data_IF_437338462244
#
_entry.id   IF_437338462244
#
_cell.length_a   1.000
_cell.length_b   1.000
_cell.length_c   1.000
_cell.angle_alpha   90.00
_cell.angle_beta   90.00
_cell.angle_gamma   90.00
#
_symmetry.space_group_name_H-M   'P 1'
#
loop_
_entity.id
_entity.type
_entity.pdbx_description
1 polymer ?
#
# COMPACT_ATOMS: atom_id res chain seq x y z
N UNK A 1 -15.13 -27.61 -5.41
CA UNK A 1 -14.57 -26.25 -5.02
C UNK A 1 -15.51 -25.55 -4.26
N UNK A 2 -14.97 -24.97 -3.29
CA UNK A 2 -15.85 -24.44 -2.28
C UNK A 2 -15.30 -22.95 -1.75
N UNK A 3 -15.44 -21.60 -1.21
CA UNK A 3 -14.85 -20.73 -1.25
C UNK A 3 -15.36 -20.49 0.24
N UNK A 4 -14.32 -19.98 1.21
CA UNK A 4 -15.31 -19.22 2.43
C UNK A 4 -14.27 -17.94 2.48
N UNK A 5 -15.14 -16.44 2.87
CA UNK A 5 -14.55 -15.79 3.36
C UNK A 5 -14.35 -15.38 4.72
N UNK A 6 -13.20 -15.87 5.74
CA UNK A 6 -12.88 -15.50 6.74
C UNK A 6 -12.85 -14.46 7.33
N UNK A 7 -12.29 -13.25 6.50
CA UNK A 7 -12.23 -11.71 6.90
C UNK A 7 -12.84 -10.50 5.68
N UNK A 8 -13.85 -9.92 6.05
CA UNK A 8 -13.04 -8.68 4.83
C UNK A 8 -14.98 -8.66 4.44
N UNK A 9 -16.06 -9.33 4.72
CA UNK A 9 -17.25 -9.21 4.71
C UNK A 9 -18.07 -7.80 4.83
N UNK A 10 -17.81 -7.66 6.39
CA UNK A 10 -18.30 -6.66 7.08
C UNK A 10 -16.98 -5.33 7.85
N UNK A 11 -15.68 -5.29 7.25
CA UNK A 11 -15.10 -4.55 7.40
C UNK A 11 -14.07 -3.99 6.30
N UNK A 12 -13.51 -3.15 5.90
CA UNK A 12 -12.60 -2.44 5.34
C UNK A 12 -10.80 -3.28 6.22
N UNK A 13 -10.23 -4.04 4.87
CA UNK A 13 -8.77 -4.66 5.55
C UNK A 13 -8.63 -5.60 6.32
N UNK A 14 -8.23 -6.04 6.57
CA UNK A 14 -7.68 -7.63 7.51
C UNK A 14 -7.91 -8.75 6.32
N UNK A 15 -8.26 -8.63 4.97
CA UNK A 15 -8.72 -9.45 4.53
C UNK A 15 -8.54 -10.78 4.60
N UNK A 16 -9.32 -12.59 4.60
CA UNK A 16 -8.99 -13.48 4.41
C UNK A 16 -9.92 -14.40 3.62
N UNK A 17 -9.29 -14.68 2.14
CA UNK A 17 -10.26 -15.36 1.26
C UNK A 17 -9.73 -16.74 1.35
N UNK A 18 -10.22 -18.01 1.49
CA UNK A 18 -9.96 -19.47 1.18
C UNK A 18 -10.61 -20.11 -0.19
N UNK A 19 -9.90 -20.62 -0.96
CA UNK A 19 -10.56 -21.11 -2.07
C UNK A 19 -9.95 -22.94 -1.92
N UNK A 20 -10.79 -23.88 -1.57
CA UNK A 20 -10.32 -25.20 -1.71
C UNK A 20 -10.86 -26.60 -2.48
N UNK A 21 -10.52 -27.54 -2.73
CA UNK A 21 -11.33 -28.52 -3.50
C UNK A 21 -11.06 -29.89 -2.25
N UNK A 22 -11.17 -30.69 -2.82
CA UNK A 22 -11.10 -32.33 -1.49
C UNK A 22 -9.48 -32.09 -1.28
N UNK A 23 -8.35 -32.17 -1.97
CA UNK A 23 -7.33 -32.18 -2.03
C UNK A 23 -6.31 -31.07 -1.73
N UNK A 24 -6.73 -29.43 -2.31
CA UNK A 24 -5.85 -28.71 -2.51
C UNK A 24 -6.32 -27.43 -1.26
N UNK A 25 -5.57 -26.24 -0.97
CA UNK A 25 -6.39 -25.20 -0.61
C UNK A 25 -5.62 -24.14 -0.76
N UNK A 26 -5.94 -22.94 -1.12
CA UNK A 26 -5.24 -21.96 -1.36
C UNK A 26 -5.88 -20.47 -0.53
N UNK A 27 -5.01 -19.65 0.02
CA UNK A 27 -5.65 -18.82 0.67
C UNK A 27 -5.27 -17.34 0.01
N UNK A 28 -6.19 -16.26 -0.10
CA UNK A 28 -5.56 -15.18 -0.33
C UNK A 28 -6.34 -14.24 0.19
N UNK A 29 -4.85 -13.36 0.25
CA UNK A 29 -4.57 -12.33 1.72
C UNK A 29 -4.57 -13.21 2.99
N UNK A 30 -3.59 -12.54 3.99
CA UNK A 30 -3.53 -12.50 5.41
C UNK A 30 -3.78 -11.21 6.15
N UNK A 31 -4.65 -10.41 6.18
CA UNK A 31 -4.65 -9.04 6.19
C UNK A 31 -4.53 -8.97 7.47
N UNK A 32 -3.75 -7.90 8.60
CA UNK A 32 -3.72 -7.26 9.66
C UNK A 32 -5.36 -6.61 9.60
N UNK A 33 -5.51 -6.73 11.14
CA UNK A 33 -7.46 -6.12 10.77
C UNK A 33 -6.99 -3.81 11.07
N UNK A 34 -7.26 -3.50 10.50
CA UNK A 34 -7.69 -2.72 11.12
C UNK A 34 -7.89 -1.97 12.79
N UNK A 35 -7.20 -1.05 13.53
CA UNK A 35 -7.63 -0.67 14.52
C UNK A 35 -9.34 -0.36 15.25
N UNK A 36 -10.21 -1.02 15.50
CA UNK A 36 -11.56 -0.93 15.77
C UNK A 36 -11.51 -0.65 17.47
N UNK A 37 -12.49 0.14 17.46
CA UNK A 37 -12.85 0.97 18.55
C UNK A 37 -11.25 1.66 19.42
N UNK A 38 -10.33 1.63 18.51
CA UNK A 38 -8.96 2.62 19.11
C UNK A 38 -8.81 1.65 19.37
N UNK A 39 -8.29 0.25 19.58
CA UNK A 39 -7.78 -0.62 19.84
C UNK A 39 -7.44 -1.86 18.65
N UNK A 40 -5.90 -1.66 18.40
CA UNK A 40 -5.26 -2.80 18.03
C UNK A 40 -5.60 -4.78 18.26
N UNK A 41 -5.34 -5.62 17.24
CA UNK A 41 -5.11 -6.83 17.32
C UNK A 41 -3.99 -6.69 18.10
N UNK A 42 -3.85 -8.02 19.34
CA UNK A 42 -2.76 -8.55 19.73
C UNK A 42 -1.67 -9.42 19.24
N UNK A 43 -0.34 -9.93 19.16
CA UNK A 43 0.22 -10.51 18.58
C UNK A 43 -0.09 -12.10 19.01
N UNK A 44 -0.86 -12.02 20.05
CA UNK A 44 -0.92 -13.11 20.49
C UNK A 44 -2.95 -13.26 20.20
N UNK A 45 -3.76 -12.48 19.66
CA UNK A 45 -4.91 -12.52 19.35
C UNK A 45 -4.57 -13.07 18.31
N UNK A 46 -4.09 -12.30 16.90
CA UNK A 46 -3.43 -12.21 15.93
C UNK A 46 -3.11 -14.20 15.26
N UNK A 47 -1.94 -14.31 16.08
CA UNK A 47 -1.68 -15.60 16.51
C UNK A 47 -2.55 -17.05 16.57
N UNK A 48 -3.45 -16.69 17.05
CA UNK A 48 -4.48 -17.74 17.33
C UNK A 48 -5.11 -17.95 16.66
N UNK A 49 -5.95 -16.55 16.18
CA UNK A 49 -6.85 -16.48 14.89
C UNK A 49 -5.87 -17.24 13.69
N UNK A 50 -5.05 -17.03 12.81
CA UNK A 50 -3.93 -17.72 11.90
C UNK A 50 -4.11 -19.11 12.00
N UNK A 51 -3.59 -19.39 13.47
CA UNK A 51 -3.62 -21.05 14.12
C UNK A 51 -4.95 -21.39 13.74
N UNK A 52 -6.13 -21.10 13.87
CA UNK A 52 -7.36 -21.83 14.07
C UNK A 52 -7.63 -22.28 12.40
N UNK A 53 -7.71 -20.75 11.63
CA UNK A 53 -7.90 -20.97 10.25
C UNK A 53 -7.54 -22.01 9.46
N UNK A 54 -5.96 -21.84 9.72
CA UNK A 54 -5.23 -22.74 9.25
C UNK A 54 -5.50 -24.49 9.46
N UNK A 55 -5.45 -24.55 10.68
CA UNK A 55 -5.82 -25.89 11.33
C UNK A 55 -7.06 -26.55 10.92
N UNK A 56 -8.00 -25.60 10.81
CA UNK A 56 -9.15 -26.02 10.12
C UNK A 56 -9.53 -26.55 8.77
N UNK A 57 -9.84 -27.40 8.49
CA UNK A 57 -9.87 -28.24 6.71
C UNK A 57 -8.59 -28.23 6.20
N UNK A 58 -7.28 -28.60 6.94
CA UNK A 58 -5.87 -29.11 6.61
C UNK A 58 -6.15 -29.87 5.42
N UNK A 59 -5.73 -29.61 4.05
CA UNK A 59 -5.68 -30.53 3.16
C UNK A 59 -3.88 -30.66 2.48
N UNK A 60 -3.89 -31.71 1.56
CA UNK A 60 -2.47 -31.94 1.63
C UNK A 60 -1.65 -31.00 0.58
N UNK A 61 -1.85 -30.21 -0.16
CA UNK A 61 -1.28 -29.23 -0.99
C UNK A 61 -1.92 -27.55 -0.49
N UNK A 62 -1.38 -26.67 0.45
CA UNK A 62 -1.59 -25.62 0.37
C UNK A 62 -0.90 -24.18 0.43
N UNK A 63 -1.29 -23.56 0.16
CA UNK A 63 -0.34 -22.30 0.05
C UNK A 63 -1.28 -21.04 0.43
N UNK A 64 -0.37 -19.80 0.67
CA UNK A 64 -1.22 -18.57 0.71
C UNK A 64 -0.79 -17.86 -0.82
N UNK A 65 -1.30 -16.56 -1.15
CA UNK A 65 -1.09 -15.92 -2.11
C UNK A 65 -1.36 -14.50 -1.24
N UNK A 66 -0.64 -13.45 -1.92
CA UNK A 66 -0.77 -11.99 -1.87
C UNK A 66 -1.11 -11.11 -2.47
N UNK A 67 -2.21 -10.25 -2.37
CA UNK A 67 -2.80 -9.60 -3.76
C UNK A 67 -1.67 -8.52 -3.84
N UNK A 68 -1.02 -7.70 -2.56
CA UNK A 68 -0.01 -6.77 -2.44
C UNK A 68 0.30 -6.81 -1.32
N UNK A 69 0.88 -5.57 -1.04
CA UNK A 69 1.85 -5.32 0.05
C UNK A 69 1.48 -4.64 1.40
N UNK A 70 0.27 -3.72 1.00
CA UNK A 70 -0.81 -3.51 2.44
C UNK A 70 -0.65 -4.10 3.67
N UNK A 71 -0.63 -3.57 4.73
CA UNK A 71 -0.82 -4.60 5.91
C UNK A 71 -1.61 -5.04 6.07
N UNK A 72 -3.00 -4.57 5.61
CA UNK A 72 -4.52 -4.79 6.11
C UNK A 72 -4.90 -6.33 4.81
N UNK A 73 -3.51 -6.72 3.44
CA UNK A 73 -3.70 -8.01 3.36
C UNK A 73 -2.50 -8.70 3.62
N UNK A 74 -1.19 -8.20 3.77
CA UNK A 74 -0.03 -8.98 4.03
C UNK A 74 0.43 -8.89 5.37
N UNK A 75 0.15 -8.29 6.36
CA UNK A 75 0.62 -7.77 7.44
C UNK A 75 0.13 -9.21 8.35
N UNK A 76 -0.52 -10.17 8.54
CA UNK A 76 0.00 -11.53 8.99
C UNK A 76 0.77 -12.50 8.87
N UNK A 77 1.39 -12.38 7.75
CA UNK A 77 2.62 -13.30 6.94
C UNK A 77 3.23 -13.53 8.30
N UNK A 78 3.74 -13.00 9.21
CA UNK A 78 4.72 -13.58 10.16
C UNK A 78 4.48 -14.83 11.19
N UNK A 79 3.12 -15.34 11.22
CA UNK A 79 2.53 -16.14 12.32
C UNK A 79 2.08 -17.11 11.09
N UNK A 80 2.13 -17.20 9.65
CA UNK A 80 2.15 -18.53 8.91
C UNK A 80 3.06 -19.31 8.60
N UNK A 81 2.89 -20.66 8.45
CA UNK A 81 4.28 -21.47 8.18
C UNK A 81 3.54 -22.31 7.27
N UNK A 82 2.85 -22.02 5.75
CA UNK A 82 2.83 -22.12 4.99
C UNK A 82 3.65 -21.49 3.66
N UNK A 83 3.68 -22.27 2.63
CA UNK A 83 4.29 -21.29 2.06
C UNK A 83 3.47 -20.00 0.80
N UNK A 84 3.93 -19.44 0.72
CA UNK A 84 3.60 -17.84 0.39
C UNK A 84 4.16 -17.53 -0.28
N UNK A 85 3.37 -17.03 -1.39
CA UNK A 85 3.52 -16.28 -2.87
C UNK A 85 3.17 -14.80 -3.06
N UNK A 86 3.99 -13.72 -3.48
CA UNK A 86 3.55 -12.57 -4.08
C UNK A 86 4.27 -11.82 -4.75
N UNK A 87 3.88 -10.75 -5.15
CA UNK A 87 4.35 -10.19 -6.72
C UNK A 87 6.34 -9.90 -6.27
N UNK A 88 6.87 -9.90 -6.99
CA UNK A 88 8.46 -9.90 -7.01
C UNK A 88 8.75 -8.28 -6.20
N UNK A 89 7.85 -7.00 -6.91
CA UNK A 89 8.22 -5.62 -6.82
C UNK A 89 7.16 -5.64 -5.53
N UNK A 90 6.01 -6.28 -4.79
CA UNK A 90 5.55 -6.03 -3.31
C UNK A 90 6.87 -7.00 -2.56
N UNK A 91 7.26 -7.95 -2.80
CA UNK A 91 8.72 -8.56 -1.82
C UNK A 91 9.93 -7.59 -1.41
N UNK A 92 10.18 -7.02 -3.12
CA UNK A 92 11.05 -5.85 -2.95
C UNK A 92 10.47 -4.45 -1.94
N UNK A 93 9.38 -4.02 -2.17
CA UNK A 93 8.95 -3.14 -1.03
C UNK A 93 8.99 -3.60 0.31
N UNK A 94 8.10 -4.79 0.59
CA UNK A 94 8.44 -5.12 1.87
C UNK A 94 10.05 -5.13 2.37
N UNK A 95 11.17 -5.71 1.93
CA UNK A 95 11.98 -5.70 2.07
C UNK A 95 13.10 -4.57 2.59
N UNK A 96 12.74 -3.55 1.40
CA UNK A 96 12.86 -2.43 1.37
C UNK A 96 12.47 -1.35 3.14
N UNK A 97 11.38 -1.81 3.22
CA UNK A 97 10.58 -1.21 4.36
C UNK A 97 11.53 -2.00 6.23
N UNK A 98 11.51 -3.35 5.45
CA UNK A 98 11.88 -4.07 7.30
C UNK A 98 13.71 -3.80 6.93
N UNK A 99 14.39 -3.99 6.04
CA UNK A 99 15.56 -3.43 5.90
C UNK A 99 15.97 -2.31 6.46
N UNK A 100 15.41 -0.88 5.94
CA UNK A 100 15.46 0.20 6.61
C UNK A 100 15.06 0.57 8.18
N UNK A 101 14.16 -0.06 8.36
CA UNK A 101 13.66 -0.26 10.00
C UNK A 101 14.67 -0.83 10.86
N UNK A 102 15.51 -2.20 10.30
CA UNK A 102 16.30 -2.78 10.75
C UNK A 102 17.76 -1.76 11.32
N UNK A 103 18.00 -0.98 9.66
CA UNK A 103 19.48 -0.09 10.03
C UNK A 103 19.13 0.96 11.23
N UNK A 104 17.72 1.32 11.52
CA UNK A 104 17.08 2.40 12.33
C UNK A 104 17.63 1.68 13.79
N UNK A 105 17.24 0.93 13.65
CA UNK A 105 17.21 0.10 15.36
C UNK A 105 18.61 -0.19 15.54
N UNK A 106 19.25 -0.46 14.76
CA UNK A 106 20.99 -0.82 14.70
C UNK A 106 21.87 0.21 15.24
N UNK A 107 21.53 1.45 14.43
CA UNK A 107 21.87 3.09 14.73
C UNK A 107 21.44 3.12 15.83
N UNK A 108 20.43 3.55 16.58
CA UNK A 108 20.04 3.13 17.96
C UNK A 108 20.33 2.49 19.12
N UNK A 109 20.43 1.64 18.61
CA UNK A 109 21.35 0.36 19.82
C UNK A 109 22.72 1.29 19.53
N UNK A 110 23.42 1.49 18.85
CA UNK A 110 24.91 2.27 18.86
C UNK A 110 25.04 3.62 19.28
N UNK A 111 23.81 4.15 19.62
CA UNK A 111 23.78 5.55 19.69
C UNK A 111 23.96 5.24 21.40
N UNK A 112 22.74 4.41 21.90
CA UNK A 112 22.76 4.35 23.27
C UNK A 112 23.94 3.58 23.92
N UNK A 113 24.98 2.57 23.72
CA UNK A 113 25.91 2.23 24.10
C UNK A 113 26.88 3.64 23.80
N UNK A 114 26.72 4.05 22.79
CA UNK A 114 27.88 5.28 22.74
C UNK A 114 27.75 6.26 24.37
N UNK A 115 26.60 6.68 24.35
CA UNK A 115 26.18 7.37 25.31
C UNK A 115 25.72 7.41 27.23
N UNK A 116 25.94 6.34 27.22
CA UNK A 116 25.61 5.60 27.90
C UNK A 116 24.00 6.14 28.90
N UNK A 117 23.42 6.53 28.38
CA UNK A 117 22.19 7.38 28.55
C UNK A 117 21.20 6.57 28.38
N UNK A 118 21.07 5.55 28.06
CA UNK A 118 19.23 4.38 27.80
C UNK A 118 18.67 4.26 29.19
N UNK A 119 17.74 4.26 29.46
CA UNK A 119 17.23 3.04 30.30
C UNK A 119 17.50 1.96 29.77
N UNK A 120 17.64 0.52 30.25
CA UNK A 120 17.91 -0.55 30.51
C UNK A 120 16.51 -1.46 29.34
N UNK A 121 15.07 -0.92 30.15
CA UNK A 121 14.05 -0.68 29.36
C UNK A 121 14.05 -0.47 27.65
N UNK A 122 14.68 0.29 27.29
CA UNK A 122 14.62 1.29 25.90
C UNK A 122 15.57 0.37 25.29
N UNK A 123 16.64 -0.02 25.48
CA UNK A 123 17.89 -0.67 25.12
C UNK A 123 17.46 -2.33 24.99
N UNK A 124 16.86 -2.94 26.08
CA UNK A 124 15.71 -4.47 25.90
C UNK A 124 15.42 -4.40 24.27
N UNK A 125 13.97 -2.91 24.66
CA UNK A 125 13.08 -3.00 23.65
C UNK A 125 13.91 -2.73 22.13
N UNK A 126 14.60 -1.83 22.00
CA UNK A 126 15.12 -1.66 20.60
C UNK A 126 16.02 -2.73 20.24
N UNK A 127 16.91 -4.03 21.20
CA UNK A 127 17.09 -5.61 20.41
C UNK A 127 16.32 -6.70 20.31
N UNK A 128 14.74 -6.41 21.60
CA UNK A 128 14.17 -6.99 20.48
C UNK A 128 13.26 -6.96 19.32
N UNK A 129 12.70 -5.45 19.11
CA UNK A 129 12.82 -4.54 18.02
C UNK A 129 13.50 -5.22 16.73
N UNK A 130 15.32 -4.90 17.19
CA UNK A 130 15.73 -5.76 15.78
C UNK A 130 15.89 -7.09 15.29
N UNK A 131 15.68 -7.95 16.43
CA UNK A 131 15.62 -9.56 16.22
C UNK A 131 14.34 -9.94 15.60
N UNK A 132 13.19 -9.27 15.96
CA UNK A 132 12.04 -9.23 15.44
C UNK A 132 12.33 -9.06 13.37
N UNK A 133 12.73 -7.61 13.84
CA UNK A 133 12.69 -7.25 11.99
C UNK A 133 13.21 -7.84 11.29
N UNK A 134 14.90 -8.85 11.98
CA UNK A 134 15.51 -9.41 11.33
C UNK A 134 14.74 -10.95 10.99
N UNK A 135 14.15 -11.09 11.87
CA UNK A 135 13.14 -12.32 11.75
C UNK A 135 12.40 -12.24 10.64
N UNK A 136 11.59 -11.23 10.71
CA UNK A 136 10.80 -10.65 9.35
C UNK A 136 11.39 -10.61 8.26
N UNK A 137 12.45 -10.43 7.56
CA UNK A 137 13.60 -10.16 6.72
C UNK A 137 14.09 -11.46 5.91
N UNK A 138 14.09 -12.84 7.13
CA UNK A 138 14.31 -13.68 6.77
C UNK A 138 13.44 -14.68 6.13
N UNK A 139 12.13 -14.37 7.26
CA UNK A 139 10.74 -14.54 6.26
C UNK A 139 10.44 -14.26 4.81
N UNK A 140 10.51 -12.97 4.79
CA UNK A 140 10.60 -12.57 3.56
C UNK A 140 10.94 -13.33 2.22
N UNK A 141 12.40 -13.24 2.45
CA UNK A 141 13.14 -13.96 1.54
C UNK A 141 12.89 -15.38 1.23
N UNK A 142 12.50 -16.18 2.27
CA UNK A 142 11.47 -17.61 1.84
C UNK A 142 10.64 -17.41 1.03
N UNK A 143 9.70 -16.20 0.45
CA UNK A 143 8.70 -16.07 -0.21
C UNK A 143 8.77 -16.40 -1.65
N UNK A 144 7.93 -16.71 -2.09
CA UNK A 144 8.05 -17.64 -3.71
C UNK A 144 7.24 -16.25 -4.25
N UNK A 145 7.96 -15.94 -5.83
CA UNK A 145 7.57 -14.69 -6.07
C UNK A 145 7.26 -15.42 -7.87
N UNK A 146 6.05 -13.86 -8.45
CA UNK A 146 5.98 -14.14 -9.95
C UNK A 146 6.75 -12.49 -10.27
N UNK A 147 7.10 -12.95 -11.53
CA UNK A 147 7.39 -11.26 -12.16
C UNK A 147 6.20 -10.93 -12.88
N UNK A 148 5.88 -9.52 -13.00
CA UNK A 148 5.15 -8.71 -13.91
C UNK A 148 5.15 -9.01 -14.97
N UNK A 149 4.32 -9.73 -15.62
CA UNK A 149 4.11 -10.07 -16.92
C UNK A 149 4.06 -9.09 -18.03
N UNK A 150 5.00 -8.75 -19.18
CA UNK A 150 5.06 -8.22 -20.25
C UNK A 150 3.71 -8.05 -20.51
N UNK A 151 3.21 -6.41 -21.41
CA UNK A 151 1.69 -6.53 -21.98
C UNK A 151 1.37 -7.62 -22.97
N UNK A 152 2.16 -7.97 -23.71
CA UNK A 152 2.08 -8.98 -24.81
C UNK A 152 2.13 -10.17 -24.60
N UNK A 153 2.84 -10.76 -22.97
CA UNK A 153 2.89 -12.22 -23.05
C UNK A 153 1.59 -12.47 -22.17
N UNK A 154 0.95 -13.44 -21.82
CA UNK A 154 0.22 -14.37 -20.46
C UNK A 154 0.82 -14.24 -19.81
N UNK A 155 0.32 -13.78 -17.97
CA UNK A 155 0.51 -14.43 -16.94
C UNK A 155 1.14 -16.38 -16.82
N UNK A 156 1.90 -16.85 -16.20
CA UNK A 156 1.62 -18.33 -16.08
C UNK A 156 1.19 -18.43 -15.23
N UNK A 157 0.36 -19.14 -14.97
CA UNK A 157 -0.17 -20.08 -13.61
C UNK A 157 0.68 -20.76 -12.55
N UNK A 158 0.18 -20.85 -11.03
CA UNK A 158 1.13 -21.19 -10.38
C UNK A 158 0.14 -22.33 -9.73
N UNK A 159 0.78 -23.51 -10.07
CA UNK A 159 -0.24 -24.96 -9.12
C UNK A 159 0.35 -25.23 -7.88
N UNK A 160 -0.83 -25.36 -7.37
CA UNK A 160 -1.12 -25.78 -5.69
C UNK A 160 -1.95 -27.26 -5.81
N UNK A 161 -1.13 -28.27 -6.18
CA UNK A 161 -1.68 -29.50 -6.08
C UNK A 161 -3.15 -29.49 -7.56
N UNK A 162 -4.11 -29.45 -6.92
CA UNK A 162 -5.28 -29.26 -8.55
C UNK A 162 -6.09 -27.65 -8.13
N UNK A 163 -5.46 -27.01 -7.90
CA UNK A 163 -5.66 -25.01 -7.83
C UNK A 163 -4.68 -24.85 -8.55
N UNK A 164 -5.10 -24.02 -9.74
CA UNK A 164 -4.09 -23.30 -10.00
C UNK A 164 -4.87 -21.51 -10.08
N UNK A 165 -3.30 -21.08 -9.96
CA UNK A 165 -3.68 -19.41 -9.38
C UNK A 165 -2.73 -18.15 -10.39
N UNK A 166 -3.59 -17.87 -11.53
CA UNK A 166 -3.27 -17.04 -12.28
C UNK A 166 -3.11 -15.20 -11.92
N UNK A 167 -1.97 -14.76 -11.73
CA UNK A 167 -1.65 -13.37 -11.16
C UNK A 167 -2.13 -12.38 -12.31
N UNK A 168 -2.51 -11.16 -12.28
CA UNK A 168 -2.84 -10.20 -13.02
C UNK A 168 -1.86 -8.92 -12.45
N UNK A 169 -1.48 -8.07 -13.10
CA UNK A 169 -1.52 -7.21 -12.38
C UNK A 169 -2.17 -5.97 -12.64
N UNK A 170 -3.05 -5.33 -11.19
CA UNK A 170 -4.01 -4.30 -11.38
C UNK A 170 -2.88 -2.60 -10.75
N UNK A 171 -4.18 -1.78 -11.07
CA UNK A 171 -3.25 -0.40 -10.29
C UNK A 171 -4.13 -0.17 -9.05
N UNK A 172 -3.22 0.18 -8.03
CA UNK A 172 -3.80 0.71 -6.58
C UNK A 172 -2.26 1.50 -6.19
N UNK A 173 -2.95 1.95 -5.06
CA UNK A 173 -2.22 3.30 -4.64
C UNK A 173 -0.98 2.34 -3.42
N UNK A 174 -0.46 0.99 -4.12
CA UNK A 174 0.67 0.90 -3.96
C UNK A 174 1.23 -0.02 -5.12
N UNK A 175 2.62 -0.25 -5.35
CA UNK A 175 3.04 -0.46 -6.28
C UNK A 175 3.36 -2.01 -6.51
N UNK A 176 3.17 -2.78 -7.52
CA UNK A 176 2.57 -4.05 -7.83
C UNK A 176 1.48 -4.69 -7.58
N UNK A 177 0.89 -4.29 -7.19
CA UNK A 177 -0.58 -5.04 -6.88
C UNK A 177 -1.24 -6.17 -8.20
N UNK A 178 -1.86 -7.12 -7.45
CA UNK A 178 -2.40 -8.46 -8.59
C UNK A 178 -3.94 -8.88 -7.94
N UNK A 179 -4.42 -9.07 -8.87
CA UNK A 179 -5.39 -9.83 -9.02
C UNK A 179 -5.60 -11.36 -9.66
N UNK A 180 -6.46 -11.80 -9.41
CA UNK A 180 -5.75 -13.74 -9.19
C UNK A 180 -7.27 -14.01 -10.10
N UNK A 181 -6.88 -14.90 -10.92
CA UNK A 181 -7.85 -15.81 -11.48
C UNK A 181 -7.49 -17.01 -10.95
N UNK A 182 -8.39 -17.74 -10.42
CA UNK A 182 -7.95 -19.31 -9.73
C UNK A 182 -9.25 -20.01 -10.10
N UNK A 183 -8.82 -21.22 -10.78
CA UNK A 183 -9.70 -22.62 -11.59
C UNK A 183 -9.00 -23.52 -11.23
N UNK A 184 -9.99 -24.63 -10.74
CA UNK A 184 -10.13 -25.89 -9.84
C UNK A 184 -11.45 -26.10 -10.39
N UNK A 185 -12.05 -27.67 -10.07
CA UNK A 185 -12.87 -28.07 -10.03
C UNK A 185 -13.84 -27.51 -11.70
N UNK A 186 -13.27 -27.36 -12.37
CA UNK A 186 -13.88 -26.54 -13.66
C UNK A 186 -14.77 -25.47 -13.57
N UNK A 187 -14.39 -25.15 -12.19
CA UNK A 187 -14.78 -23.42 -12.10
C UNK A 187 -14.03 -22.80 -12.15
N UNK A 188 -14.15 -21.35 -12.43
CA UNK A 188 -13.16 -19.95 -12.24
C UNK A 188 -13.85 -19.01 -11.77
N UNK A 189 -13.21 -19.08 -10.54
CA UNK A 189 -13.10 -17.78 -9.39
C UNK A 189 -12.31 -16.04 -9.97
N UNK A 190 -12.24 -14.97 -10.18
CA UNK A 190 -11.70 -14.32 -10.18
C UNK A 190 -11.58 -13.27 -9.40
N UNK A 191 -10.48 -12.99 -8.26
CA UNK A 191 -10.44 -12.04 -7.15
C UNK A 191 -10.01 -11.19 -7.33
N UNK A 192 -10.21 -9.76 -7.22
CA UNK A 192 -9.84 -8.76 -7.76
C UNK A 192 -9.05 -8.03 -6.91
N UNK A 193 -8.65 -8.47 -5.66
CA UNK A 193 -8.12 -7.74 -4.61
C UNK A 193 -8.09 -6.42 -4.65
N UNK A 194 -7.39 -5.59 -4.24
CA UNK A 194 -7.53 -4.12 -4.47
C UNK A 194 -7.16 -3.19 -5.61
N UNK A 195 -8.03 -2.28 -6.18
CA UNK A 195 -7.63 -1.81 -7.23
C UNK A 195 -8.51 -0.36 -7.68
N UNK A 196 -7.80 0.47 -8.74
CA UNK A 196 -8.46 1.49 -9.10
C UNK A 196 -8.22 1.74 -10.71
N UNK A 197 -9.06 2.90 -11.32
CA UNK A 197 -9.19 3.08 -12.52
C UNK A 197 -8.17 4.04 -12.84
N UNK A 198 -8.34 4.79 -11.80
CA UNK A 198 -7.94 6.44 -12.19
C UNK A 198 -6.23 6.82 -11.92
N UNK A 199 -5.63 6.00 -11.82
CA UNK A 199 -4.46 6.45 -11.93
C UNK A 199 -3.46 5.91 -13.76
N UNK A 200 -2.45 6.51 -13.15
CA UNK A 200 -1.78 6.15 -14.80
C UNK A 200 -1.87 4.93 -15.81
N UNK A 201 -1.46 3.93 -14.82
CA UNK A 201 -1.81 2.63 -15.47
C UNK A 201 -2.94 1.79 -14.93
N UNK A 202 -3.95 2.14 -14.83
CA UNK A 202 -5.48 2.22 -14.92
C UNK A 202 -6.20 1.48 -15.76
N UNK A 203 -5.45 2.56 -17.19
CA UNK A 203 -5.99 2.42 -18.52
C UNK A 203 -6.23 1.00 -19.07
N UNK A 204 -5.34 -0.14 -18.30
CA UNK A 204 -5.02 -1.75 -18.58
C UNK A 204 -6.55 -2.14 -17.93
N UNK A 205 -7.10 -1.76 -17.37
CA UNK A 205 -8.01 -2.64 -16.72
C UNK A 205 -9.07 -3.19 -17.36
N UNK A 206 -9.51 -2.63 -18.05
CA UNK A 206 -10.68 -3.00 -18.96
C UNK A 206 -10.32 -4.17 -20.00
N UNK A 207 -9.08 -3.60 -20.52
CA UNK A 207 -8.55 -4.54 -21.61
C UNK A 207 -7.92 -5.56 -21.15
N UNK A 208 -7.72 -5.59 -19.76
CA UNK A 208 -6.72 -7.29 -19.39
C UNK A 208 -8.85 -8.01 -18.80
N UNK A 209 -8.98 -7.26 -18.83
CA UNK A 209 -10.79 -8.02 -18.16
C UNK A 209 -10.82 -8.50 -18.73
N UNK A 210 -11.65 -7.88 -19.98
CA UNK A 210 -12.07 -8.36 -21.01
C UNK A 210 -11.20 -9.25 -22.04
N UNK A 211 -10.33 -9.62 -21.80
CA UNK A 211 -9.17 -10.65 -22.50
C UNK A 211 -9.42 -11.89 -21.68
N UNK A 212 -9.08 -11.93 -20.14
CA UNK A 212 -8.57 -13.43 -19.37
C UNK A 212 -10.00 -12.94 -18.16
N UNK A 213 -10.65 -12.48 -17.87
CA UNK A 213 -12.07 -12.49 -17.12
C UNK A 213 -12.98 -13.01 -17.48
N UNK A 214 -13.20 -14.42 -18.66
CA UNK A 214 -13.88 -14.49 -19.26
C UNK A 214 -14.49 -16.00 -18.86
N UNK A 215 -15.54 -16.09 -18.95
CA UNK A 215 -16.68 -17.34 -17.97
C UNK A 215 -16.39 -17.69 -16.78
N UNK A 216 -16.44 -16.42 -15.90
CA UNK A 216 -16.42 -16.26 -14.67
C UNK A 216 -17.48 -16.63 -13.77
N UNK A 217 -17.35 -18.03 -12.84
CA UNK A 217 -18.18 -18.35 -12.34
C UNK A 217 -18.19 -17.47 -11.12
N UNK A 218 -17.35 -17.16 -10.11
CA UNK A 218 -17.50 -16.52 -9.19
C UNK A 218 -16.99 -14.96 -8.89
N UNK A 219 -16.83 -13.75 -8.91
CA UNK A 219 -16.35 -12.47 -8.71
C UNK A 219 -16.23 -12.28 -7.20
N UNK A 220 -15.28 -12.08 -6.56
CA UNK A 220 -14.60 -11.36 -5.77
C UNK A 220 -14.03 -10.22 -6.01
N UNK A 221 -14.47 -9.23 -5.30
CA UNK A 221 -14.22 -7.97 -5.64
C UNK A 221 -14.15 -7.00 -4.11
N UNK A 222 -13.25 -6.28 -3.78
CA UNK A 222 -13.67 -4.67 -2.93
C UNK A 222 -14.73 -4.09 -3.18
N UNK A 223 -15.01 -3.35 -2.42
CA UNK A 223 -15.91 -2.66 -2.07
C UNK A 223 -15.83 -1.28 -1.58
N UNK A 224 -14.30 -1.17 -1.06
CA UNK A 224 -14.28 0.08 -0.02
C UNK A 224 -14.83 1.35 -0.23
N UNK A 225 -15.19 1.69 -1.26
CA UNK A 225 -15.86 2.86 -1.90
C UNK A 225 -17.38 2.95 -2.08
N UNK A 226 -18.12 1.93 -1.47
CA UNK A 226 -19.64 1.29 -1.95
C UNK A 226 -20.67 2.79 -1.14
N UNK A 227 -20.08 3.14 0.28
CA UNK A 227 -20.44 3.86 1.33
C UNK A 227 -20.14 5.06 1.36
N UNK A 228 -18.86 5.61 0.00
CA UNK A 228 -18.17 6.75 -0.12
C UNK A 228 -19.01 7.69 -1.29
N UNK A 229 -19.04 9.10 -1.12
CA UNK A 229 -19.76 10.04 -2.09
C UNK A 229 -19.12 10.44 -2.37
N UNK A 230 -17.42 10.30 -2.55
CA UNK A 230 -15.99 11.29 -3.21
C UNK A 230 -16.14 10.90 -4.61
N UNK A 231 -16.13 11.43 -5.44
CA UNK A 231 -16.02 11.32 -6.97
C UNK A 231 -14.07 10.75 -7.13
N UNK A 232 -13.46 9.88 -7.52
CA UNK A 232 -11.98 9.58 -8.07
C UNK A 232 -11.85 10.92 -9.00
N UNK A 233 -11.04 11.37 -8.89
CA UNK A 233 -10.14 12.07 -10.01
C UNK A 233 -9.05 11.43 -10.51
N UNK A 234 -9.03 11.80 -11.50
CA UNK A 234 -7.67 11.01 -12.73
C UNK A 234 -6.63 11.61 -11.96
N UNK A 235 -4.91 10.67 -11.23
CA UNK A 235 -4.12 10.97 -11.10
C UNK A 235 -3.15 11.96 -11.58
N UNK A 236 -3.44 12.40 -13.13
CA UNK A 236 -3.36 14.04 -14.07
C UNK A 236 -3.97 14.73 -13.45
N UNK A 237 -5.19 14.70 -12.95
CA UNK A 237 -6.08 15.84 -12.55
C UNK A 237 -5.06 16.20 -10.92
N UNK A 238 -5.26 14.87 -10.38
CA UNK A 238 -4.34 15.29 -8.85
C UNK A 238 -2.81 16.17 -9.38
N UNK A 239 -2.17 16.03 -9.91
CA UNK A 239 -0.98 16.25 -10.57
C UNK A 239 -1.62 18.14 -11.21
N UNK A 240 -2.12 18.29 -11.62
CA UNK A 240 -2.48 19.59 -12.43
C UNK A 240 -3.31 20.88 -11.06
N UNK A 241 -4.16 20.17 -10.37
CA UNK A 241 -4.28 20.57 -8.53
C UNK A 241 -3.18 20.90 -8.20
N UNK A 242 -2.11 19.90 -7.68
CA UNK A 242 -0.62 20.26 -7.07
C UNK A 242 -0.02 21.47 -7.86
N UNK A 243 0.07 21.52 -9.09
CA UNK A 243 1.01 22.14 -9.99
C UNK A 243 0.34 23.61 -9.18
N UNK A 244 -0.61 24.01 -9.18
CA UNK A 244 -1.90 25.09 -9.20
C UNK A 244 -0.95 25.54 -8.27
N UNK A 245 -1.65 25.02 -7.04
CA UNK A 245 -1.31 25.61 -5.74
C UNK A 245 0.54 25.73 -5.66
N UNK A 246 1.11 25.17 -5.86
CA UNK A 246 2.79 25.02 -5.73
C UNK A 246 3.32 25.89 -6.59
N UNK A 247 2.84 26.85 -7.18
CA UNK A 247 3.06 27.43 -8.13
C UNK A 247 2.73 29.06 -7.05
N UNK A 248 1.45 29.12 -5.97
CA UNK A 248 1.51 30.04 -5.33
C UNK A 248 2.52 30.06 -3.93
N UNK A 249 2.61 29.23 -3.40
CA UNK A 249 3.61 28.77 -2.37
C UNK A 249 5.09 28.58 -2.95
N UNK A 250 5.93 29.02 -1.93
CA UNK A 250 7.75 29.06 -1.98
C UNK A 250 8.10 28.12 -1.63
N UNK A 251 7.52 27.27 -0.38
CA UNK A 251 8.02 25.84 0.60
C UNK A 251 6.21 25.03 0.37
N UNK A 252 6.68 23.99 -0.33
CA UNK A 252 5.52 23.39 -0.55
C UNK A 252 6.19 21.80 -0.11
N UNK A 253 4.95 21.48 1.18
CA UNK A 253 5.29 19.93 1.50
C UNK A 253 4.23 19.13 1.46
N UNK A 254 4.01 18.02 0.90
CA UNK A 254 3.13 17.16 0.66
C UNK A 254 3.22 16.03 1.33
N UNK A 255 2.41 15.69 1.95
CA UNK A 255 1.76 14.72 3.03
C UNK A 255 1.35 13.44 1.77
N UNK A 256 2.38 11.98 1.74
CA UNK A 256 2.02 11.38 0.77
C UNK A 256 2.39 10.17 0.72
N UNK A 257 2.04 9.04 0.65
CA UNK A 257 2.24 7.53 1.00
C UNK A 257 4.23 7.42 0.24
N UNK A 258 4.94 6.46 0.37
CA UNK A 258 6.21 6.50 -0.06
C UNK A 258 5.95 5.07 -1.22
N UNK A 259 4.85 4.63 -0.99
CA UNK A 259 4.69 3.30 -1.75
C UNK A 259 3.97 3.28 -3.03
N UNK A 260 3.24 4.90 -3.12
CA UNK A 260 2.00 4.77 -3.94
C UNK A 260 2.85 5.10 -5.21
N UNK A 261 3.24 4.86 -6.05
CA UNK A 261 4.22 5.55 -7.18
C UNK A 261 3.41 6.19 -8.01
N UNK A 262 2.25 6.31 -8.29
CA UNK A 262 1.40 6.99 -8.97
C UNK A 262 1.08 8.55 -8.57
N UNK A 263 1.01 8.23 -7.42
CA UNK A 263 0.90 9.65 -6.44
C UNK A 263 2.11 10.14 -6.28
N UNK A 264 3.59 9.74 -6.23
CA UNK A 264 4.42 10.01 -6.64
C UNK A 264 5.40 10.54 -7.78
N UNK A 265 4.39 10.12 -8.82
CA UNK A 265 4.45 10.83 -10.33
C UNK A 265 4.01 11.99 -10.73
N UNK A 266 2.40 11.39 -9.45
CA UNK A 266 2.36 12.98 -10.23
C UNK A 266 2.51 14.60 -9.18
N UNK A 267 2.84 14.18 -8.08
CA UNK A 267 4.26 15.40 -7.27
C UNK A 267 5.08 15.54 -8.00
N UNK A 268 5.81 14.44 -8.38
CA UNK A 268 7.02 14.88 -9.17
C UNK A 268 6.71 15.60 -10.86
N UNK A 269 5.31 15.34 -11.22
CA UNK A 269 5.62 16.27 -12.55
C UNK A 269 4.87 17.89 -11.88
N UNK A 270 4.18 18.00 -11.08
CA UNK A 270 3.70 19.26 -10.27
C UNK A 270 4.78 19.99 -10.25
N UNK A 271 6.07 19.18 -9.58
CA UNK A 271 6.85 20.18 -9.16
C UNK A 271 7.42 20.47 -9.91
N UNK A 272 8.07 19.86 -11.24
CA UNK A 272 8.69 20.26 -12.46
C UNK A 272 8.13 21.09 -13.43
N UNK A 273 6.75 20.96 -13.35
CA UNK A 273 6.17 22.12 -13.87
C UNK A 273 6.24 23.59 -13.08
N UNK A 274 6.23 23.07 -11.93
CA UNK A 274 5.96 24.78 -11.12
C UNK A 274 7.68 25.19 -10.94
N UNK A 275 8.54 24.70 -11.58
CA UNK A 275 9.92 24.77 -11.22
C UNK A 275 10.36 25.07 -10.03
N UNK A 276 9.64 23.75 -9.26
CA UNK A 276 10.68 23.51 -7.83
C UNK A 276 11.07 22.00 -7.95
N UNK A 277 12.52 21.95 -7.15
CA UNK A 277 13.41 20.70 -7.07
C UNK A 277 12.27 20.07 -6.04
N UNK A 278 12.02 18.69 -6.03
CA UNK A 278 11.61 17.37 -5.41
C UNK A 278 12.65 17.32 -4.44
N UNK A 279 11.90 17.32 -2.90
CA UNK A 279 12.40 16.61 -1.51
C UNK A 279 12.42 16.17 -1.03
N UNK A 280 13.27 14.93 -0.03
CA UNK A 280 12.51 14.23 0.89
C UNK A 280 13.64 14.05 1.90
N UNK A 281 13.16 13.44 2.63
CA UNK A 281 13.48 13.27 4.14
C UNK A 281 13.92 11.94 4.79
N UNK A 282 13.09 10.83 3.93
CA UNK A 282 13.17 9.27 4.59
C UNK A 282 14.14 8.71 3.61
N UNK A 283 14.71 7.93 4.13
CA UNK A 283 15.22 6.95 3.58
C UNK A 283 14.56 6.04 2.95
N UNK A 284 13.64 5.41 3.73
CA UNK A 284 12.66 4.45 3.30
C UNK A 284 12.40 5.09 2.06
N UNK A 285 11.44 6.25 1.70
CA UNK A 285 10.77 6.52 0.24
C UNK A 285 12.07 7.28 -0.89
N UNK A 286 13.28 7.37 -0.17
CA UNK A 286 14.52 7.06 -1.41
C UNK A 286 14.60 5.82 -1.78
N UNK A 287 14.95 4.90 -0.57
CA UNK A 287 15.31 3.36 -1.50
C UNK A 287 13.78 3.02 -2.66
N UNK A 288 12.65 3.48 -2.14
CA UNK A 288 11.47 3.15 -2.46
C UNK A 288 11.69 3.78 -4.13
N UNK A 289 11.91 5.03 -3.90
CA UNK A 289 11.86 5.98 -5.55
C UNK A 289 13.39 5.66 -6.70
N UNK A 290 14.15 4.97 -5.99
CA UNK A 290 14.99 4.22 -6.55
C UNK A 290 14.52 3.21 -6.64
N UNK A 291 14.30 2.13 -6.37
CA UNK A 291 13.58 1.17 -6.75
C UNK A 291 12.92 1.08 -7.87
N UNK A 292 11.74 2.16 -7.47
CA UNK A 292 10.99 2.26 -8.85
C UNK A 292 11.37 2.94 -10.23
N UNK A 293 13.04 3.37 -10.33
CA UNK A 293 13.45 4.12 -11.23
C UNK A 293 13.89 2.81 -11.74
N UNK A 294 14.65 1.65 -11.75
CA UNK A 294 15.11 0.95 -11.75
C UNK A 294 14.36 -0.06 -12.53
N UNK A 295 12.90 -0.40 -11.75
CA UNK A 295 11.89 -0.81 -12.62
C UNK A 295 10.80 -0.20 -13.97
N UNK A 296 11.23 0.90 -13.65
CA UNK A 296 10.06 1.12 -14.34
C UNK A 296 10.34 0.90 -16.07
N UNK A 297 9.34 0.67 -17.08
CA UNK A 297 9.45 -0.05 -17.79
C UNK A 297 9.62 1.93 -19.22
N UNK A 298 10.10 1.18 -20.08
CA UNK A 298 10.28 2.75 -21.14
C UNK A 298 9.02 2.98 -21.78
N UNK A 299 7.57 2.61 -21.86
CA UNK A 299 6.67 2.59 -22.08
C UNK A 299 6.22 4.10 -20.93
N UNK A 300 7.06 3.81 -19.51
CA UNK A 300 6.27 5.00 -18.82
C UNK A 300 7.13 6.25 -19.11
N UNK A 301 7.84 6.75 -20.13
CA UNK A 301 8.95 7.80 -20.58
C UNK A 301 8.76 8.52 -19.80
N UNK A 302 9.97 8.19 -18.77
CA UNK A 302 10.08 8.24 -17.55
C UNK A 302 9.60 9.18 -16.32
N UNK A 303 8.04 8.90 -16.84
CA UNK A 303 7.13 9.42 -15.65
C UNK A 303 7.48 8.97 -13.85
N UNK A 304 7.86 7.54 -14.22
CA UNK A 304 8.41 7.01 -12.73
C UNK A 304 9.32 6.87 -12.31
N UNK A 305 10.38 7.97 -12.90
CA UNK A 305 12.08 8.24 -12.85
C UNK A 305 11.80 9.33 -11.87
N UNK A 306 12.81 8.96 -10.47
CA UNK A 306 12.55 9.70 -10.21
C UNK A 306 13.86 9.88 -9.48
N UNK A 307 14.59 11.27 -8.90
CA UNK A 307 15.50 12.06 -8.93
C UNK A 307 15.82 12.73 -7.46
N UNK A 308 14.89 12.60 -6.87
CA UNK A 308 14.71 13.78 -5.67
C UNK A 308 15.83 14.22 -5.21
N UNK A 309 16.01 15.24 -4.27
CA UNK A 309 17.18 15.36 -3.23
C UNK A 309 16.68 14.87 -1.98
N UNK A 310 17.74 14.19 -1.84
CA UNK A 310 18.09 14.02 -0.09
C UNK A 310 18.23 15.28 0.72
N UNK A 311 17.40 15.99 1.43
CA UNK A 311 17.19 16.85 2.24
C UNK A 311 18.54 17.11 3.42
N UNK A 312 19.30 17.71 3.31
CA UNK A 312 20.50 18.10 4.64
C UNK A 312 20.66 19.55 5.22
N UNK A 313 20.97 19.79 5.72
CA UNK A 313 21.35 20.67 6.90
C UNK A 313 21.93 21.32 5.87
N UNK A 314 23.13 21.29 5.08
CA UNK A 314 23.84 21.68 4.12
C UNK A 314 22.77 22.51 3.03
N UNK A 315 22.11 21.82 3.01
CA UNK A 315 20.80 22.13 1.45
C UNK A 315 20.30 22.82 1.68
N UNK A 316 19.77 23.56 3.03
CA UNK A 316 18.79 24.60 3.96
C UNK A 316 18.80 25.97 3.12
N UNK A 317 20.11 26.38 3.15
CA UNK A 317 20.40 27.74 2.24
C UNK A 317 20.13 28.26 1.15
N UNK A 318 20.25 27.14 0.18
CA UNK A 318 20.04 26.62 -1.33
C UNK A 318 18.19 26.50 -1.39
N UNK A 319 17.73 25.60 -0.60
CA UNK A 319 16.10 25.46 -0.69
C UNK A 319 15.51 26.63 -0.40
N UNK A 320 16.00 27.64 1.11
CA UNK A 320 15.41 28.29 1.08
C UNK A 320 15.06 29.82 0.29
N UNK A 321 16.14 29.83 -0.34
CA UNK A 321 16.15 31.16 -1.93
C UNK A 321 15.61 30.80 -3.32
N UNK A 322 15.74 29.37 -3.68
CA UNK A 322 14.98 28.87 -4.69
C UNK A 322 13.50 28.21 -4.66
N UNK A 323 13.43 28.10 -3.12
CA UNK A 323 11.97 27.00 -3.01
C UNK A 323 12.02 25.67 -3.03
N UNK A 324 10.71 24.98 -2.81
CA UNK A 324 11.14 23.68 -3.04
C UNK A 324 9.66 22.86 -2.40
N UNK A 325 9.59 21.35 -3.24
CA UNK A 325 8.71 20.37 -2.78
C UNK A 325 8.79 19.60 -2.15
N UNK A 326 8.61 19.21 -1.18
CA UNK A 326 8.97 18.11 -0.23
C UNK A 326 8.28 17.04 0.37
N UNK A 327 8.48 16.06 -0.52
CA UNK A 327 7.52 14.86 0.20
C UNK A 327 7.62 14.25 1.39
N UNK A 328 7.00 13.98 2.67
CA UNK A 328 6.64 13.97 3.74
C UNK A 328 5.96 12.98 4.57
N UNK A 329 5.97 12.40 4.94
CA UNK A 329 5.40 11.28 5.99
C UNK A 329 5.48 11.94 7.49
N UNK A 330 4.32 10.80 8.66
CA UNK A 330 4.34 11.48 9.86
C UNK A 330 5.36 11.22 10.57
N UNK A 331 6.23 10.27 10.45
CA UNK A 331 7.72 9.88 11.19
C UNK A 331 8.19 10.90 10.85
N UNK A 332 8.46 12.16 10.03
CA UNK A 332 9.06 13.23 10.26
C UNK A 332 9.03 14.36 11.07
N UNK A 333 7.43 14.28 11.80
CA UNK A 333 6.95 15.25 12.15
C UNK A 333 8.23 16.38 13.48
N UNK A 334 9.01 15.76 13.88
CA UNK A 334 10.08 16.59 14.57
C UNK A 334 10.92 17.53 13.60
N UNK A 335 11.71 16.26 12.79
CA UNK A 335 12.16 17.45 11.63
C UNK A 335 11.77 18.33 11.00
N UNK A 336 10.33 18.51 10.65
CA UNK A 336 9.45 19.39 9.90
C UNK A 336 9.27 20.52 11.12
N UNK A 337 8.90 20.27 12.15
CA UNK A 337 8.36 20.86 13.10
C UNK A 337 9.67 22.25 13.04
N UNK A 338 11.43 21.78 12.93
CA UNK A 338 12.49 22.45 13.20
C UNK A 338 12.49 23.17 11.84
N UNK A 339 11.81 22.56 10.99
CA UNK A 339 11.39 23.71 9.29
C UNK A 339 10.97 24.59 9.64
N UNK A 340 9.65 24.22 9.69
CA UNK A 340 8.77 25.30 9.98
C UNK A 340 8.89 26.66 10.55
N UNK A 341 9.67 26.37 12.08
CA UNK A 341 10.26 27.59 12.58
C UNK A 341 11.33 28.37 11.97
N UNK A 342 11.85 28.02 10.98
CA UNK A 342 13.24 28.17 10.39
C UNK A 342 11.99 29.15 8.42
N UNK A 343 11.26 28.86 8.51
CA UNK A 343 10.16 29.09 6.82
C UNK A 343 9.40 30.28 7.80
N UNK A 344 8.45 31.30 6.52
CA UNK A 344 7.78 31.87 6.08
C UNK A 344 6.64 31.34 6.09
N UNK A 345 5.06 31.32 7.20
CA UNK A 345 4.27 30.78 7.20
C UNK A 345 3.21 31.38 6.16
N UNK A 346 3.49 32.24 5.49
CA UNK A 346 2.51 32.51 4.64
C UNK A 346 3.12 32.54 3.19
N UNK A 347 4.79 32.02 3.34
CA UNK A 347 4.85 31.24 2.19
C UNK A 347 5.00 29.81 2.02
N UNK A 348 4.30 29.23 2.70
CA UNK A 348 4.85 27.35 3.10
C UNK A 348 3.00 26.90 2.81
N UNK A 349 3.05 25.86 2.43
CA UNK A 349 1.56 24.92 2.10
C UNK A 349 1.87 23.45 2.76
N UNK A 350 1.10 23.06 3.25
CA UNK A 350 0.67 21.52 3.13
C UNK A 350 -0.41 21.26 2.21
N UNK A 351 0.12 20.62 1.22
CA UNK A 351 -0.42 19.24 0.46
C UNK A 351 -0.96 18.12 1.37
N UNK A 352 -2.15 18.40 1.42
CA UNK A 352 -2.44 17.17 2.38
C UNK A 352 -2.95 15.73 1.45
N UNK A 353 -1.83 14.61 0.98
CA UNK A 353 -2.67 13.68 0.05
C UNK A 353 -2.39 12.53 0.54
N UNK A 354 -3.43 12.37 1.20
CA UNK A 354 -3.76 10.89 2.07
C UNK A 354 -5.28 11.34 2.33
N UNK A 355 -5.88 10.30 2.82
CA UNK A 355 -7.63 9.96 3.00
C UNK A 355 -7.89 10.55 4.75
N UNK A 356 -8.72 11.98 4.16
CA UNK A 356 -9.30 12.94 5.20
C UNK A 356 -9.80 11.71 6.01
N UNK A 357 -10.58 10.65 5.92
CA UNK A 357 -10.75 10.03 7.10
C UNK A 357 -9.67 10.23 8.34
N UNK A 358 -8.50 9.69 8.14
CA UNK A 358 -7.42 9.88 9.39
C UNK A 358 -7.16 11.00 10.22
N UNK A 359 -7.62 12.16 9.55
CA UNK A 359 -8.17 13.29 10.49
C UNK A 359 -9.58 14.18 10.43
N UNK A 360 -10.69 13.39 10.15
CA UNK A 360 -11.96 13.69 9.99
C UNK A 360 -12.74 12.84 11.07
N UNK A 361 -12.14 11.75 10.93
CA UNK A 361 -13.03 10.19 11.94
C UNK A 361 -12.34 10.45 13.36
N UNK A 362 -13.42 10.20 14.19
CA UNK A 362 -13.04 10.04 15.24
C UNK A 362 -12.37 8.60 15.96
N UNK A 363 -12.59 7.94 15.71
CA UNK A 363 -12.65 6.14 15.83
C UNK A 363 -10.37 6.36 14.87
N UNK A 364 -10.19 7.18 13.86
CA UNK A 364 -9.21 6.56 12.91
C UNK A 364 -8.55 7.89 13.90
N UNK A 365 -8.81 9.10 14.13
CA UNK A 365 -8.08 9.91 14.51
C UNK A 365 -7.85 9.72 16.56
N UNK A 366 -8.50 8.78 17.26
CA UNK A 366 -8.68 8.30 18.41
C UNK A 366 -7.36 6.75 18.45
N UNK A 367 -7.52 6.21 17.39
CA UNK A 367 -6.41 4.83 16.72
C UNK A 367 -4.72 5.64 16.46
N UNK A 368 -5.05 6.62 15.86
CA UNK A 368 -3.67 7.49 15.51
C UNK A 368 -4.02 8.92 15.31
N UNK A 369 -3.51 9.75 16.14
CA UNK A 369 -3.44 11.37 16.18
C UNK A 369 -2.49 11.96 14.91
N UNK A 370 -1.84 11.01 14.64
CA UNK A 370 -0.56 11.42 13.93
C UNK A 370 -0.73 12.73 12.54
N UNK A 371 -1.84 11.86 12.25
CA UNK A 371 -2.01 12.67 10.56
C UNK A 371 -2.73 13.92 10.79
N UNK A 372 -3.66 14.12 11.92
CA UNK A 372 -4.05 15.18 12.76
C UNK A 372 -3.03 16.13 12.94
N UNK A 373 -2.47 15.45 14.08
CA UNK A 373 -1.52 16.20 14.71
C UNK A 373 -0.64 17.28 13.73
N UNK A 374 -0.06 16.55 12.89
CA UNK A 374 0.90 16.57 11.61
C UNK A 374 0.26 17.94 10.93
N UNK A 375 -1.27 17.59 10.22
CA UNK A 375 -1.83 18.57 9.71
C UNK A 375 -1.94 20.15 10.40
N UNK A 376 -2.19 19.90 11.54
CA UNK A 376 -2.44 21.45 12.49
C UNK A 376 -1.36 22.07 12.85
N UNK A 377 -0.06 21.04 12.57
CA UNK A 377 1.19 22.33 12.50
C UNK A 377 1.30 23.16 11.30
N UNK A 378 0.63 22.94 10.13
CA UNK A 378 0.96 23.86 9.27
C UNK A 378 -0.33 25.24 9.36
N UNK A 379 -0.06 26.27 8.69
CA UNK A 379 -1.15 27.65 8.72
C UNK A 379 -1.86 27.37 7.39
N UNK A 380 -1.24 27.00 6.57
CA UNK A 380 -1.71 26.77 4.86
C UNK A 380 -1.91 25.30 4.84
N UNK A 381 -2.88 24.83 4.63
CA UNK A 381 -3.51 23.53 4.17
C UNK A 381 -4.51 23.71 3.05
N UNK A 382 -3.95 22.39 2.12
CA UNK A 382 -4.69 22.27 0.95
C UNK A 382 -4.77 20.69 0.79
N UNK A 383 -6.43 20.15 0.75
CA UNK A 383 -6.85 19.05 0.32
C UNK A 383 -6.46 18.25 -1.13
N UNK A 384 -5.75 17.61 -1.55
CA UNK A 384 -5.52 16.98 -2.43
C UNK A 384 -4.85 15.62 -2.49
N UNK A 385 -6.23 14.59 -2.67
CA UNK A 385 -6.40 13.18 -2.99
C UNK A 385 -7.26 12.92 -3.82
N UNK A 386 -6.77 11.38 -4.56
CA UNK A 386 -8.09 10.71 -5.02
C UNK A 386 -7.87 8.88 -3.95
N UNK A 387 -8.68 8.04 -4.05
CA UNK A 387 -8.68 6.99 -3.56
C UNK A 387 -7.62 6.47 -4.02
N UNK A 388 -7.20 5.28 -3.22
CA UNK A 388 -6.26 3.95 -3.87
C UNK A 388 -7.34 3.05 -4.39
N UNK A 389 -8.78 3.37 -4.20
CA UNK A 389 -9.25 2.09 -4.07
C UNK A 389 -10.75 2.52 -5.57
N UNK A 390 -11.15 1.23 -5.95
CA UNK A 390 -12.47 1.90 -7.04
C UNK A 390 -13.41 2.50 -6.61
N UNK A 391 -14.22 3.45 -7.09
CA UNK A 391 -15.59 4.35 -7.41
C UNK A 391 -16.38 3.12 -7.72
N UNK A 392 -17.48 3.70 -6.79
CA UNK A 392 -18.81 2.73 -7.63
C UNK A 392 -19.01 2.74 -8.78
N UNK A 393 -18.82 3.30 -9.44
CA UNK A 393 -19.22 3.39 -10.79
C UNK A 393 -18.23 2.42 -11.81
N UNK A 394 -16.75 1.97 -11.00
CA UNK A 394 -15.86 1.43 -11.54
C UNK A 394 -15.85 -0.05 -11.47
N UNK A 395 -16.47 -0.23 -10.14
CA UNK A 395 -16.64 -1.72 -9.42
C UNK A 395 -18.15 -1.86 -10.35
N UNK A 396 -18.93 -1.35 -10.56
CA UNK A 396 -19.96 -1.74 -11.53
C UNK A 396 -19.70 -2.30 -12.76
N UNK A 397 -18.96 -1.35 -13.30
CA UNK A 397 -18.41 -1.53 -15.07
C UNK A 397 -17.43 -3.07 -14.87
N UNK A 398 -17.04 -2.67 -13.91
CA UNK A 398 -15.92 -4.44 -14.12
C UNK A 398 -16.98 -5.73 -13.61
N UNK A 399 -18.36 -5.39 -12.76
CA UNK A 399 -19.13 -6.72 -12.95
C UNK A 399 -19.78 -7.00 -14.45
N UNK A 400 -20.55 -6.00 -14.64
CA UNK A 400 -20.71 -5.34 -16.21
C UNK A 400 -19.66 -6.53 -17.07
N UNK A 401 -18.39 -5.91 -17.08
CA UNK A 401 -17.06 -6.67 -18.24
C UNK A 401 -17.15 -8.17 -17.63
N UNK A 402 -17.38 -8.39 -16.53
CA UNK A 402 -16.98 -9.95 -16.19
C UNK A 402 -17.96 -10.70 -16.51
N UNK A 403 -18.94 -10.09 -16.08
CA UNK A 403 -20.46 -10.78 -16.67
C UNK A 403 -20.34 -12.34 -15.30
N UNK A 404 -20.07 -12.25 -14.31
CA UNK A 404 -19.84 -13.56 -13.50
C UNK A 404 -21.24 -14.00 -13.29
N UNK A 405 -20.97 -15.13 -12.87
CA UNK A 405 -22.61 -16.27 -12.17
C UNK A 405 -23.19 -15.34 -11.16
N UNK A 406 -22.12 -14.95 -10.15
CA UNK A 406 -22.19 -14.57 -8.83
C UNK A 406 -20.60 -13.89 -8.18
N UNK A 407 -21.53 -13.00 -7.62
CA UNK A 407 -20.14 -11.88 -6.84
C UNK A 407 -20.88 -11.69 -5.27
N UNK A 408 -19.37 -11.96 -4.91
CA UNK A 408 -19.17 -11.93 -3.54
C UNK A 408 -17.98 -10.38 -3.35
N UNK A 409 -18.76 -9.59 -2.84
CA UNK A 409 -17.63 -8.36 -2.22
C UNK A 409 -17.69 -8.37 -0.84
N UNK A 410 -16.35 -7.79 -1.31
CA UNK A 410 -15.23 -7.79 0.56
C UNK A 410 -14.63 -6.30 0.54
N UNK A 411 -13.75 -6.37 1.85
CA UNK A 411 -13.21 -5.20 1.72
C UNK A 411 -14.29 -3.85 1.50
N UNK A 412 -14.88 -4.11 2.18
CA UNK A 412 -16.24 -3.07 2.70
C UNK A 412 -17.07 -3.00 4.09
N UNK A 413 -17.19 -1.74 4.28
CA UNK A 413 -18.12 -1.28 5.27
C UNK A 413 -19.04 -2.42 5.17
N UNK A 414 -19.62 -2.58 6.69
CA UNK A 414 -20.87 -3.34 7.08
C UNK A 414 -22.41 -2.33 6.41
N UNK A 415 -22.81 -3.23 5.87
CA UNK A 415 -24.09 -3.22 5.08
C UNK A 415 -23.77 -1.84 4.19
N UNK A 416 -22.57 -2.18 2.99
CA UNK A 416 -22.28 -1.47 2.40
C UNK A 416 -22.92 -2.69 0.47
N UNK A 417 -23.54 -2.29 -0.22
CA UNK A 417 -24.09 -3.02 -1.14
C UNK A 417 -23.55 -2.19 -2.49
N UNK A 418 -23.82 -3.23 -3.63
CA UNK A 418 -23.40 -2.46 -4.64
C UNK A 418 -24.39 -1.80 -5.54
#
# INVERSE_FOLDING_TARGET
MEIKIHRGLDQIGGCITEICTDSSRVFIDFGQNQPSNGKAATPEEDTLMVADIIRNNEKEHQAVFYTHAHEDHVGLFRYILLEQYIGEGSKELLLIKYRTLLERYEMAIDENHQLQEGSKENEELQEENYRTTKDLIDKLKAFKTWKRTALKESPSPITIGDIRVTPFFTCHSIYDAHMFLVEADGKRIWHTGDYRQHGYMGKALFPMLRRYATNIDVLITEGTMLKRKDKCIHECEVSRKMESVMQAFKYVFVLASATDIERLASIKVAAETANKPLCILSLFMKRTMEFFTERQSSLSRGLFSFAPLFYTDKLYRKLKRRGFAMVVGTSQTDRIKELLDKLPQEETLLIYSSWDGYYKNAEQVKANSKYKEFREMFHNVVDIHTSGHADKATIRKVIETVCPKEVICIHKEAGASL
#
